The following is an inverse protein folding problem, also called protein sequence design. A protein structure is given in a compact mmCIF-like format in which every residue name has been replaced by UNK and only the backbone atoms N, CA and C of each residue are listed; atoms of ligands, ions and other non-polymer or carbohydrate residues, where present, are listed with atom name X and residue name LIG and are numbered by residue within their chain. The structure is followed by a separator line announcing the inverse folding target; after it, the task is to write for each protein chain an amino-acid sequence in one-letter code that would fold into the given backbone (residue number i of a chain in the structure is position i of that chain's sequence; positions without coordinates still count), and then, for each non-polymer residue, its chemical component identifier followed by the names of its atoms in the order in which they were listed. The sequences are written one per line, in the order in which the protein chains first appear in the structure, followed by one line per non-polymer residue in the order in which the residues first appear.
data_IF_746022222592
#
_entry.id   IF_746022222592
#
_cell.length_a   1.000
_cell.length_b   1.000
_cell.length_c   1.000
_cell.angle_alpha   90.00
_cell.angle_beta   90.00
_cell.angle_gamma   90.00
#
_symmetry.space_group_name_H-M   'P 1'
#
loop_
_entity.id
_entity.type
_entity.pdbx_description
1 polymer ?
#
# COMPACT_ATOMS: atom_id res chain seq x y z
N UNK A 1 10.18 1.90 13.06
CA UNK A 1 9.36 1.09 13.36
C UNK A 1 9.63 0.49 11.40
N UNK A 2 10.34 -0.78 11.58
CA UNK A 2 10.34 -1.78 10.44
C UNK A 2 9.71 -2.17 9.04
N UNK A 3 9.31 -1.10 8.29
CA UNK A 3 8.01 -1.53 7.31
C UNK A 3 8.92 -2.66 6.16
N UNK A 4 7.97 -3.82 5.84
CA UNK A 4 8.27 -4.38 4.78
C UNK A 4 8.09 -4.23 3.17
N UNK A 5 6.81 -4.04 3.30
CA UNK A 5 6.73 -2.85 2.08
C UNK A 5 5.61 -1.45 2.04
N UNK A 6 5.24 -0.75 1.40
CA UNK A 6 4.37 -0.11 1.21
C UNK A 6 3.77 -0.30 0.31
N UNK A 7 2.01 -0.25 0.19
CA UNK A 7 1.47 -0.61 -1.06
C UNK A 7 0.59 0.52 -1.20
N UNK A 8 0.53 0.81 -2.23
CA UNK A 8 -0.46 1.87 -2.43
C UNK A 8 -1.57 1.37 -3.51
N UNK A 9 -2.77 2.21 -2.59
CA UNK A 9 -4.67 1.70 -3.72
C UNK A 9 -5.02 2.85 -3.59
N UNK A 10 -5.43 3.08 -4.85
CA UNK A 10 -6.26 4.33 -5.40
C UNK A 10 -6.32 4.35 -6.79
N UNK A 11 -6.72 5.88 -7.46
CA UNK A 11 -6.82 6.10 -8.92
C UNK A 11 -5.79 5.80 -9.51
N UNK A 12 -5.13 4.85 -10.98
CA UNK A 12 -3.93 4.87 -11.17
C UNK A 12 -3.17 6.17 -11.76
N UNK A 13 -3.75 7.19 -12.52
CA UNK A 13 -3.45 8.27 -12.22
C UNK A 13 -2.76 8.80 -11.73
N UNK A 14 -3.47 8.89 -9.88
CA UNK A 14 -3.15 10.21 -9.36
C UNK A 14 -1.64 9.24 -8.38
N UNK A 15 -1.52 7.41 -8.89
CA UNK A 15 -0.71 7.44 -7.88
C UNK A 15 0.62 7.26 -8.48
N UNK A 16 0.93 7.56 -10.13
CA UNK A 16 1.81 7.55 -11.20
C UNK A 16 1.91 9.30 -11.21
N UNK A 17 1.28 9.81 -10.51
CA UNK A 17 1.36 11.17 -10.40
C UNK A 17 2.43 11.59 -9.08
N UNK A 18 1.90 11.10 -8.08
CA UNK A 18 2.91 11.40 -6.79
C UNK A 18 3.81 10.69 -6.90
N UNK A 19 3.74 9.26 -7.47
CA UNK A 19 5.29 8.47 -7.04
C UNK A 19 6.12 7.81 -8.46
N UNK A 20 5.34 8.19 -9.48
CA UNK A 20 6.62 8.08 -10.68
C UNK A 20 7.18 7.34 -10.67
N UNK A 21 8.78 7.65 -10.54
CA UNK A 21 9.83 5.90 -11.04
C UNK A 21 9.78 5.01 -9.85
N UNK A 22 9.15 5.95 -8.16
CA UNK A 22 9.37 5.04 -7.22
C UNK A 22 8.07 4.23 -7.11
N UNK A 23 7.17 3.95 -7.89
CA UNK A 23 6.16 3.23 -7.81
C UNK A 23 6.84 1.85 -8.61
N UNK A 24 6.16 0.78 -8.07
CA UNK A 24 6.19 -0.85 -8.84
C UNK A 24 4.85 -0.96 -9.07
N UNK A 25 4.51 -1.22 -10.22
CA UNK A 25 3.45 -1.59 -11.55
C UNK A 25 3.76 -3.07 -11.25
N UNK A 26 4.70 -3.94 -11.21
CA UNK A 26 4.84 -5.47 -12.09
C UNK A 26 3.93 -6.07 -11.39
N UNK A 27 3.02 -6.33 -10.57
CA UNK A 27 1.63 -6.77 -9.78
C UNK A 27 0.26 -6.84 -10.56
N UNK A 28 0.36 -5.34 -11.43
CA UNK A 28 -1.04 -5.02 -11.97
C UNK A 28 -0.44 -4.09 -13.14
N UNK A 29 0.11 -4.80 -14.38
CA UNK A 29 1.03 -3.53 -15.06
C UNK A 29 -0.78 -3.51 -16.22
N UNK A 30 0.11 -2.16 -17.21
CA UNK A 30 -0.95 -2.02 -17.87
C UNK A 30 -2.63 -1.76 -17.43
N UNK A 31 -2.93 -0.53 -16.54
CA UNK A 31 -3.99 -0.76 -15.93
C UNK A 31 -4.24 0.84 -16.47
N UNK A 32 -5.20 1.13 -17.14
CA UNK A 32 -5.29 2.50 -17.73
C UNK A 32 -5.62 3.73 -16.75
N UNK A 33 -5.24 4.92 -16.70
CA UNK A 33 -5.22 5.73 -15.91
C UNK A 33 -6.61 6.49 -14.99
N UNK A 34 -7.96 5.79 -15.99
CA UNK A 34 -8.99 6.40 -15.32
C UNK A 34 -9.26 4.90 -14.49
N UNK A 35 -8.45 4.17 -13.83
CA UNK A 35 -9.14 2.91 -13.19
C UNK A 35 -7.99 2.71 -12.12
N UNK A 36 -8.84 2.31 -11.20
CA UNK A 36 -8.32 2.23 -9.44
C UNK A 36 -7.57 0.69 -9.32
N UNK A 37 -6.31 1.05 -8.67
CA UNK A 37 -5.57 -0.75 -8.04
C UNK A 37 -5.59 -0.50 -6.74
N UNK A 38 -5.43 -1.72 -5.91
CA UNK A 38 -4.92 -2.20 -4.72
C UNK A 38 -3.54 -2.73 -4.85
N UNK A 39 -2.65 -2.69 -5.89
CA UNK A 39 -1.48 -3.98 -6.15
C UNK A 39 -0.44 -3.78 -6.37
N UNK A 40 -0.57 -1.90 -6.61
CA UNK A 40 1.49 -1.35 -6.65
C UNK A 40 2.03 -1.50 -5.12
N UNK A 41 2.71 -1.08 -5.34
CA UNK A 41 4.14 -0.69 -3.89
C UNK A 41 5.05 -0.13 -3.74
N UNK A 42 5.77 0.89 -3.29
CA UNK A 42 6.70 1.53 -3.41
C UNK A 42 7.87 0.68 -3.21
N UNK A 43 8.81 1.14 -4.28
CA UNK A 43 10.18 0.77 -4.07
C UNK A 43 11.52 0.78 -3.16
N UNK A 44 10.95 2.22 -2.23
CA UNK A 44 11.56 2.20 -1.00
C UNK A 44 10.22 1.92 0.06
N UNK A 45 10.88 1.82 1.26
CA UNK A 45 9.77 1.43 2.83
C UNK A 45 9.96 2.31 3.85
N UNK A 46 10.70 3.80 3.43
CA UNK A 46 10.14 4.46 4.68
C UNK A 46 8.87 5.30 4.42
N UNK A 47 8.42 5.36 5.49
CA UNK A 47 6.88 5.65 5.53
C UNK A 47 6.70 7.43 4.96
N UNK A 48 7.39 7.73 5.74
CA UNK A 48 7.60 9.75 6.12
C UNK A 48 7.64 10.34 4.69
N UNK A 49 8.95 9.10 4.21
CA UNK A 49 9.14 9.76 2.75
C UNK A 49 8.16 9.87 1.20
N UNK A 50 7.38 8.74 1.83
CA UNK A 50 5.44 8.03 1.22
C UNK A 50 4.97 9.43 1.55
N UNK A 51 4.36 10.03 2.56
CA UNK A 51 3.93 10.96 3.03
C UNK A 51 4.74 12.17 2.40
N UNK A 52 5.53 12.70 2.64
CA UNK A 52 5.70 13.86 2.51
C UNK A 52 6.07 13.68 0.82
N UNK A 53 5.78 12.81 -0.38
CA UNK A 53 5.20 12.83 -1.49
C UNK A 53 4.05 13.00 -1.81
N UNK A 54 3.40 12.68 -0.74
CA UNK A 54 1.57 12.88 -1.15
C UNK A 54 1.14 14.11 -0.85
N UNK A 55 1.81 14.93 0.09
CA UNK A 55 1.75 16.02 0.97
C UNK A 55 2.64 17.25 -0.38
N UNK A 56 3.07 17.15 -0.87
CA UNK A 56 3.96 17.98 -2.09
C UNK A 56 2.92 17.79 -2.90
N UNK A 57 2.44 16.41 -3.29
CA UNK A 57 1.28 16.56 -4.68
C UNK A 57 -0.24 17.45 -3.99
N UNK A 58 -0.44 17.89 -2.69
CA UNK A 58 -1.74 18.55 -2.49
C UNK A 58 -2.58 17.71 -1.45
N UNK A 59 -2.27 16.65 -0.52
CA UNK A 59 -3.01 15.15 -0.71
C UNK A 59 -2.86 15.33 1.66
N UNK A 60 -4.00 15.43 1.59
CA UNK A 60 -3.96 15.81 2.99
C UNK A 60 -4.26 13.78 3.54
N UNK A 61 -3.83 13.87 4.95
CA UNK A 61 -4.27 12.37 5.58
C UNK A 61 -5.51 13.02 6.22
N UNK A 62 -6.03 12.09 6.16
CA UNK A 62 -8.06 11.96 6.81
C UNK A 62 -8.13 10.88 7.72
N UNK A 63 -7.37 9.62 7.61
CA UNK A 63 -7.63 9.04 8.91
C UNK A 63 -6.14 7.61 8.74
N UNK A 64 -5.88 6.96 9.59
CA UNK A 64 -5.40 6.13 10.03
C UNK A 64 -6.03 4.88 10.70
N UNK A 65 -5.70 3.68 10.47
CA UNK A 65 -6.06 2.14 10.90
C UNK A 65 -5.13 1.17 11.24
N UNK A 66 -5.46 -0.04 11.91
CA UNK A 66 -4.68 -0.48 12.12
C UNK A 66 -5.44 -2.46 12.47
N UNK A 67 -5.45 -2.97 11.25
CA UNK A 67 -5.74 -4.59 11.09
C UNK A 67 -5.15 -5.73 11.68
N UNK A 68 -5.57 -6.38 12.54
CA UNK A 68 -5.00 -7.90 12.86
C UNK A 68 -5.75 -8.88 12.13
N UNK A 69 -4.85 -9.53 11.01
CA UNK A 69 -5.76 -10.61 10.20
C UNK A 69 -4.89 -11.88 10.90
N UNK A 70 -6.16 -12.95 11.41
CA UNK A 70 -5.55 -14.38 11.27
C UNK A 70 -5.65 -15.20 10.49
N UNK A 71 -4.73 -15.89 9.80
CA UNK A 71 -4.67 -16.64 8.32
C UNK A 71 -4.17 -18.31 9.14
N UNK A 72 -4.68 -19.24 9.04
CA UNK A 72 -4.31 -21.29 8.89
C UNK A 72 -3.32 -21.01 7.98
N UNK A 73 -2.01 -21.29 8.14
CA UNK A 73 -1.05 -22.00 7.14
C UNK A 73 -1.91 -23.13 6.99
N UNK A 74 -1.40 -22.99 5.35
CA UNK A 74 -2.06 -24.47 4.17
C UNK A 74 -1.45 -25.25 4.81
N UNK A 75 -2.82 -26.41 4.87
CA UNK A 75 -3.20 -27.56 5.40
C UNK A 75 -2.18 -29.03 5.17
N UNK A 76 -0.74 -28.22 4.94
CA UNK A 76 0.10 -29.43 4.20
C UNK A 76 1.04 -30.04 5.47
N UNK A 77 0.79 -29.19 6.82
CA UNK A 77 1.42 -30.02 8.03
C UNK A 77 -0.11 -29.86 9.15
N UNK A 78 -0.11 -30.87 9.68
CA UNK A 78 -0.93 -31.00 11.09
C UNK A 78 -0.77 -30.23 12.33
N UNK A 79 0.29 -29.05 12.40
CA UNK A 79 0.28 -27.83 13.01
C UNK A 79 -0.60 -26.76 13.20
N UNK A 80 -1.15 -26.51 14.25
CA UNK A 80 -2.43 -25.56 14.44
C UNK A 80 -1.52 -24.29 14.19
N UNK A 81 -0.40 -23.84 13.58
CA UNK A 81 0.52 -22.87 13.47
C UNK A 81 -0.65 -21.48 13.24
N UNK A 82 -0.83 -20.68 14.12
CA UNK A 82 -1.59 -19.55 13.54
C UNK A 82 -0.93 -18.44 12.69
N UNK A 83 -0.67 -17.56 11.60
CA UNK A 83 -0.24 -17.06 11.41
C UNK A 83 -0.70 -15.76 11.04
N UNK A 84 -0.40 -14.38 12.59
CA UNK A 84 -0.92 -13.08 12.72
C UNK A 84 -0.21 -12.33 11.59
N UNK A 85 -1.20 -11.67 11.03
CA UNK A 85 -0.92 -10.98 10.15
C UNK A 85 -0.82 -8.97 10.30
N UNK A 86 -0.37 -8.03 10.93
CA UNK A 86 -0.77 -6.95 10.68
C UNK A 86 -0.70 -6.07 9.73
N UNK A 87 -1.67 -4.92 9.12
CA UNK A 87 -1.60 -4.43 8.11
C UNK A 87 -2.38 -2.88 9.27
N UNK A 88 -1.72 -1.78 8.49
CA UNK A 88 -1.86 -0.98 8.92
C UNK A 88 -1.67 -0.03 7.73
N UNK A 89 -2.61 0.65 7.67
CA UNK A 89 -3.32 1.75 6.77
C UNK A 89 -3.38 3.24 6.58
N UNK A 90 -2.93 4.11 6.11
CA UNK A 90 -3.21 5.67 5.77
C UNK A 90 -3.92 6.44 4.74
N UNK A 91 -4.96 6.88 4.94
CA UNK A 91 -5.55 7.06 3.91
C UNK A 91 -5.71 8.76 3.78
N UNK A 92 -5.62 8.83 2.69
CA UNK A 92 -4.95 10.72 1.98
C UNK A 92 -5.97 11.14 0.82
N UNK A 93 -6.63 12.39 1.16
CA UNK A 93 -7.55 13.23 0.10
C UNK A 93 -6.90 14.04 -0.37
N UNK A 94 -7.49 14.87 -1.61
CA UNK A 94 -6.59 15.99 -2.42
C UNK A 94 -8.23 16.56 -3.14
N UNK A 95 -8.50 17.92 -2.76
CA UNK A 95 -9.84 18.30 -2.74
C UNK A 95 -9.44 18.69 -4.60
#
# INVERSE_FOLDING_TARGET
RRVARITVCGKTSLAKEVFGDTLNESRDPDRPPERYTSRYYLKFNFLEQAFDKLSESGFHMVACSSTGTCAFASSTDQSEDKIWTSYTEYVFCRE
#
